data_IF_249444685151
#
_entry.id   IF_249444685151
#
_cell.length_a   1.000
_cell.length_b   1.000
_cell.length_c   1.000
_cell.angle_alpha   90.00
_cell.angle_beta   90.00
_cell.angle_gamma   90.00
#
_symmetry.space_group_name_H-M   'P 1'
#
loop_
_entity.id
_entity.type
_entity.pdbx_description
1 polymer ?
#
# COMPACT_ATOMS: atom_id res chain seq x y z
N UNK A 1 31.38 28.92 42.17
CA UNK A 1 31.42 28.13 41.31
C UNK A 1 29.86 27.70 41.13
N UNK A 2 28.89 28.95 40.29
CA UNK A 2 28.80 29.20 39.01
C UNK A 2 29.24 28.52 38.64
N UNK A 3 28.64 27.78 37.48
CA UNK A 3 28.87 27.46 36.19
C UNK A 3 28.15 25.70 35.81
N UNK A 4 26.89 25.57 36.07
CA UNK A 4 26.18 24.15 35.71
C UNK A 4 24.73 24.58 35.30
N UNK A 5 23.69 26.17 35.12
CA UNK A 5 22.88 26.71 35.14
C UNK A 5 22.51 26.84 33.50
N UNK A 6 23.17 26.95 32.48
CA UNK A 6 23.33 27.64 31.70
C UNK A 6 23.78 26.77 30.06
N UNK A 7 23.57 25.57 30.29
CA UNK A 7 23.40 24.58 29.65
C UNK A 7 22.06 23.91 29.39
N UNK A 8 20.78 24.33 29.29
CA UNK A 8 19.54 23.87 28.70
C UNK A 8 18.71 25.14 27.82
N UNK A 9 19.55 25.76 27.31
CA UNK A 9 18.95 26.76 26.63
C UNK A 9 19.56 26.84 24.92
N UNK A 10 19.06 26.15 24.12
CA UNK A 10 19.45 26.36 22.70
C UNK A 10 19.99 24.14 22.00
N UNK A 11 18.43 23.38 22.47
CA UNK A 11 18.17 22.69 21.48
C UNK A 11 16.66 23.56 20.41
N UNK A 12 16.71 24.31 19.81
CA UNK A 12 15.91 24.61 18.92
C UNK A 12 15.95 23.38 17.58
N UNK A 13 14.90 23.19 18.12
CA UNK A 13 14.09 21.78 17.59
C UNK A 13 13.30 22.53 16.45
N UNK A 14 13.86 22.84 15.66
CA UNK A 14 13.23 23.65 14.31
C UNK A 14 12.40 22.35 13.82
N UNK A 15 11.35 21.97 14.19
CA UNK A 15 10.23 21.15 13.61
C UNK A 15 9.58 22.17 12.28
N UNK A 16 10.82 22.11 11.44
CA UNK A 16 9.69 22.33 10.09
C UNK A 16 8.75 21.51 9.95
N UNK A 17 7.07 21.92 10.21
CA UNK A 17 6.34 20.89 9.85
C UNK A 17 6.40 21.68 8.48
N UNK A 18 6.86 20.75 7.86
CA UNK A 18 6.90 20.56 5.78
C UNK A 18 4.93 20.37 5.89
N UNK A 19 4.10 21.67 5.81
CA UNK A 19 2.81 21.89 5.48
C UNK A 19 3.07 21.67 3.74
N UNK A 20 2.71 20.33 3.25
CA UNK A 20 2.67 20.46 1.88
C UNK A 20 1.38 21.33 1.88
N UNK A 21 1.73 22.13 0.89
CA UNK A 21 0.55 22.83 0.64
C UNK A 21 -0.89 22.39 0.23
N UNK A 22 -2.02 22.63 0.97
CA UNK A 22 -3.14 21.70 1.16
C UNK A 22 -3.36 21.61 -0.83
N UNK A 23 -4.11 20.52 -0.53
CA UNK A 23 -4.73 20.36 -2.58
C UNK A 23 -5.71 21.06 -2.95
N UNK A 24 -5.45 21.75 -3.96
CA UNK A 24 -6.97 23.40 -4.57
C UNK A 24 -7.16 22.99 -5.46
N UNK A 25 -8.67 22.81 -5.26
CA UNK A 25 -9.38 22.83 -6.79
C UNK A 25 -8.45 24.13 -7.87
N UNK A 26 -8.22 23.67 -8.93
CA UNK A 26 -8.22 25.33 -10.41
C UNK A 26 -9.81 26.13 -9.98
N UNK A 27 -9.46 27.44 -9.58
CA UNK A 27 -10.88 28.02 -10.15
C UNK A 27 -11.57 28.06 -11.99
N UNK A 28 -10.38 27.76 -12.78
CA UNK A 28 -10.66 27.40 -13.61
C UNK A 28 -10.21 26.80 -14.68
N UNK A 29 -10.82 25.85 -15.40
CA UNK A 29 -10.27 24.30 -16.13
C UNK A 29 -11.46 24.49 -17.19
N UNK A 30 -10.77 23.56 -18.30
CA UNK A 30 -11.46 23.04 -19.88
C UNK A 30 -12.25 21.99 -19.39
N UNK A 31 -12.98 21.43 -19.35
CA UNK A 31 -13.43 20.00 -20.08
C UNK A 31 -13.14 19.50 -20.91
N UNK A 32 -12.78 17.73 -20.91
CA UNK A 32 -12.43 17.30 -21.84
C UNK A 32 -12.84 16.10 -22.05
N UNK A 33 -12.83 15.24 -23.13
CA UNK A 33 -13.47 14.23 -23.37
C UNK A 33 -12.91 12.52 -23.39
N UNK A 34 -11.24 13.35 -22.62
CA UNK A 34 -10.56 12.19 -22.66
C UNK A 34 -10.46 11.83 -21.30
N UNK A 35 -10.13 10.43 -21.09
CA UNK A 35 -9.68 9.54 -19.80
C UNK A 35 -8.37 9.90 -19.47
N UNK A 36 -8.27 10.50 -17.96
CA UNK A 36 -6.86 10.29 -17.50
C UNK A 36 -5.80 9.10 -17.43
N UNK A 37 -5.09 9.59 -18.11
CA UNK A 37 -3.97 8.22 -17.94
C UNK A 37 -3.48 7.92 -16.66
N UNK A 38 -4.02 7.35 -15.77
CA UNK A 38 -3.24 6.44 -14.68
C UNK A 38 -3.08 5.08 -14.49
N UNK A 39 -1.52 4.64 -13.54
CA UNK A 39 -1.09 3.64 -12.98
C UNK A 39 -1.21 3.56 -11.33
N UNK A 40 -1.35 2.34 -11.26
CA UNK A 40 -2.39 1.24 -11.88
C UNK A 40 -3.99 1.45 -12.02
N UNK A 41 -4.19 1.27 -13.67
CA UNK A 41 -5.70 1.42 -13.32
C UNK A 41 -7.01 1.39 -12.55
N UNK A 42 -7.24 2.10 -12.00
CA UNK A 42 -8.43 1.62 -10.81
C UNK A 42 -9.64 2.19 -11.27
N UNK A 43 -9.91 2.82 -12.91
CA UNK A 43 -11.40 3.53 -13.24
C UNK A 43 -12.24 1.76 -12.96
N UNK A 44 -13.46 2.77 -12.91
CA UNK A 44 -14.21 1.75 -12.24
C UNK A 44 -14.32 0.45 -11.55
N UNK A 45 -13.92 0.52 -10.43
CA UNK A 45 -13.48 -0.67 -9.62
C UNK A 45 -14.06 -0.54 -8.72
N UNK A 46 -14.78 -1.79 -7.98
CA UNK A 46 -15.40 -2.02 -6.47
C UNK A 46 -13.89 -2.38 -5.53
N UNK A 47 -14.49 -1.88 -4.97
CA UNK A 47 -13.08 -1.47 -3.60
C UNK A 47 -14.04 -1.98 -2.05
N UNK A 48 -13.11 -2.56 -1.03
CA UNK A 48 -13.87 -2.44 0.26
C UNK A 48 -13.70 -1.70 0.99
N UNK A 49 -14.12 -0.88 2.11
CA UNK A 49 -14.42 0.27 3.19
C UNK A 49 -13.55 -0.16 3.68
N UNK A 50 -12.86 -1.08 3.86
CA UNK A 50 -11.41 -0.82 4.99
C UNK A 50 -9.97 -0.87 3.88
N UNK A 51 -9.79 -0.92 2.87
CA UNK A 51 -8.51 -1.17 2.06
C UNK A 51 -7.75 0.09 2.15
N UNK A 52 -6.71 -0.08 2.04
CA UNK A 52 -5.60 1.41 1.96
C UNK A 52 -5.96 1.73 1.55
N UNK A 53 -4.98 3.08 1.54
CA UNK A 53 -5.27 4.28 0.02
C UNK A 53 -4.94 4.15 -1.05
N UNK A 54 -5.71 3.83 -2.30
CA UNK A 54 -5.07 3.38 -3.44
C UNK A 54 -4.53 4.75 -4.37
N UNK A 55 -3.58 4.68 -4.08
CA UNK A 55 -2.72 5.33 -4.42
C UNK A 55 -2.21 5.59 -5.59
N UNK A 56 -2.05 6.33 -6.97
CA UNK A 56 -1.87 6.38 -8.24
C UNK A 56 -1.13 7.40 -8.88
N UNK A 57 -0.83 7.31 -9.53
CA UNK A 57 0.07 7.73 -10.71
C UNK A 57 -0.75 8.52 -12.31
N UNK A 58 -1.18 9.86 -12.30
CA UNK A 58 -1.57 10.71 -13.22
C UNK A 58 -0.08 10.99 -14.32
N UNK A 59 -0.19 10.11 -15.11
CA UNK A 59 0.41 10.36 -16.62
C UNK A 59 0.13 11.24 -18.02
N UNK A 60 0.14 12.17 -18.28
CA UNK A 60 -0.05 13.31 -19.51
C UNK A 60 1.12 14.16 -19.60
N UNK A 61 1.88 14.21 -21.09
CA UNK A 61 3.18 14.28 -21.61
C UNK A 61 3.12 15.78 -21.39
N UNK A 62 2.16 16.34 -21.71
CA UNK A 62 2.33 17.89 -21.47
C UNK A 62 1.58 18.44 -20.73
N UNK A 63 1.44 17.76 -18.80
CA UNK A 63 1.19 18.13 -17.93
C UNK A 63 2.39 18.33 -16.93
N UNK A 64 2.23 19.56 -16.03
CA UNK A 64 3.25 19.83 -14.66
C UNK A 64 2.71 19.84 -13.93
N UNK A 65 1.43 19.78 -13.40
CA UNK A 65 1.22 19.57 -11.96
C UNK A 65 -0.69 18.74 -12.33
N UNK A 66 -1.13 17.53 -11.41
CA UNK A 66 -2.20 17.42 -10.87
C UNK A 66 -2.68 17.55 -9.88
N UNK A 67 -4.26 17.74 -9.66
CA UNK A 67 -5.26 17.55 -8.87
C UNK A 67 -6.57 16.45 -8.64
N UNK A 68 -6.28 15.48 -8.06
CA UNK A 68 -7.51 14.66 -7.83
C UNK A 68 -8.23 14.69 -6.60
N UNK A 69 -9.54 15.08 -7.12
CA UNK A 69 -10.91 14.86 -5.90
C UNK A 69 -11.69 13.58 -5.74
N UNK A 70 -11.90 13.73 -4.93
CA UNK A 70 -12.81 12.20 -4.64
C UNK A 70 -14.01 12.72 -4.08
N UNK A 71 -15.12 12.23 -3.92
CA UNK A 71 -16.29 12.92 -3.47
C UNK A 71 -17.56 11.69 -3.11
N UNK A 72 -18.11 11.19 -2.32
CA UNK A 72 -18.82 10.40 -2.23
C UNK A 72 -19.69 10.80 -0.94
N UNK A 73 -21.01 10.77 -0.57
CA UNK A 73 -22.27 10.87 0.53
C UNK A 73 -21.61 11.76 1.10
N UNK A 74 -20.95 13.14 0.84
CA UNK A 74 -20.76 14.11 1.71
C UNK A 74 -19.70 14.31 2.40
N UNK A 75 -18.62 13.28 1.91
CA UNK A 75 -17.50 13.49 2.12
C UNK A 75 -16.37 13.56 0.84
N UNK A 76 -15.50 14.63 1.19
CA UNK A 76 -14.42 15.45 -0.03
C UNK A 76 -13.06 15.05 0.55
N UNK A 77 -12.54 14.33 -0.37
CA UNK A 77 -11.09 14.41 -0.60
C UNK A 77 -10.22 15.07 -1.46
N UNK A 78 -8.91 15.64 -1.17
CA UNK A 78 -8.51 16.60 -2.18
C UNK A 78 -6.80 16.12 -2.11
N UNK A 79 -6.24 15.78 -3.40
CA UNK A 79 -5.01 15.25 -3.29
C UNK A 79 -4.67 16.13 -4.83
N UNK A 80 -2.48 16.62 -4.22
CA UNK A 80 -2.41 17.28 -5.48
C UNK A 80 -1.23 16.36 -5.39
N UNK A 81 -0.57 15.95 -6.80
CA UNK A 81 0.34 14.98 -7.05
C UNK A 81 1.52 15.75 -6.66
N UNK A 82 2.63 14.70 -6.04
CA UNK A 82 4.24 14.77 -6.09
C UNK A 82 4.52 15.36 -7.64
N UNK A 83 5.80 15.91 -7.90
CA UNK A 83 6.55 15.79 -9.13
C UNK A 83 6.92 15.19 -9.64
N UNK A 84 6.67 13.18 -9.36
CA UNK A 84 6.41 12.51 -10.04
C UNK A 84 4.81 11.94 -10.75
N UNK A 85 4.37 12.86 -10.85
CA UNK A 85 2.72 12.79 -10.69
C UNK A 85 2.08 11.64 -9.42
N UNK A 86 2.52 11.58 -8.57
CA UNK A 86 1.56 10.15 -7.89
C UNK A 86 1.04 11.25 -7.19
N UNK A 87 -0.62 10.98 -6.73
CA UNK A 87 -1.61 11.06 -5.87
C UNK A 87 -1.50 10.66 -4.80
N UNK A 88 -1.19 11.01 -3.96
CA UNK A 88 -0.83 10.01 -2.54
C UNK A 88 -2.47 10.54 -1.97
N UNK A 89 -3.45 10.30 -1.17
CA UNK A 89 -4.22 10.45 -1.07
C UNK A 89 -4.11 10.30 0.88
N UNK A 90 -4.50 11.55 1.58
CA UNK A 90 -4.45 11.14 3.06
C UNK A 90 -4.88 10.23 3.74
N UNK A 91 -4.61 9.13 4.67
CA UNK A 91 -5.06 8.19 5.10
C UNK A 91 -6.20 8.61 6.13
N UNK A 92 -6.39 9.16 6.95
CA UNK A 92 -7.41 9.75 7.55
C UNK A 92 -9.04 10.39 6.35
N UNK A 93 -8.79 11.11 5.49
CA UNK A 93 -9.70 11.14 4.64
C UNK A 93 -10.10 9.80 3.89
N UNK A 94 -9.41 9.31 3.49
CA UNK A 94 -9.95 8.26 2.84
C UNK A 94 -10.44 7.10 3.33
N UNK A 95 -10.14 6.99 4.37
CA UNK A 95 -10.90 6.08 5.19
C UNK A 95 -12.21 6.34 6.18
N UNK A 96 -12.31 8.00 6.23
CA UNK A 96 -13.51 8.67 6.21
C UNK A 96 -14.65 8.70 4.94
N UNK A 97 -14.23 8.81 3.94
CA UNK A 97 -14.62 8.52 2.53
C UNK A 97 -15.37 7.01 2.36
N UNK A 98 -14.44 6.21 2.44
CA UNK A 98 -14.65 5.19 1.97
C UNK A 98 -16.09 4.30 3.34
N UNK A 99 -15.72 4.94 4.67
CA UNK A 99 -16.83 4.73 5.61
C UNK A 99 -18.06 5.29 5.52
N UNK A 100 -17.98 6.56 4.97
CA UNK A 100 -19.24 6.96 4.58
C UNK A 100 -20.02 6.31 3.26
N UNK A 101 -19.14 6.56 2.73
CA UNK A 101 -19.81 5.87 1.09
C UNK A 101 -20.22 3.71 1.16
N UNK A 102 -20.23 3.30 2.27
CA UNK A 102 -20.77 1.89 1.93
C UNK A 102 -21.71 1.64 1.28
N UNK A 103 -21.47 0.90 0.31
CA UNK A 103 -22.97 0.18 -0.49
C UNK A 103 -23.35 1.71 -1.32
N UNK A 104 -22.22 2.31 -1.90
CA UNK A 104 -22.24 3.27 -2.82
C UNK A 104 -21.17 3.68 -3.30
N UNK A 105 -21.21 4.66 -4.73
CA UNK A 105 -20.17 4.94 -5.25
C UNK A 105 -19.39 5.94 -5.16
N UNK A 106 -18.31 6.29 -4.93
CA UNK A 106 -17.50 7.74 -5.16
C UNK A 106 -17.08 7.89 -6.44
N UNK A 107 -17.26 9.49 -7.16
CA UNK A 107 -16.86 10.14 -7.78
C UNK A 107 -15.10 10.49 -7.85
N UNK A 108 -14.57 10.18 -9.03
CA UNK A 108 -13.16 10.62 -8.93
C UNK A 108 -13.24 11.40 -10.07
N UNK A 109 -12.48 12.97 -9.73
CA UNK A 109 -12.21 13.93 -10.49
C UNK A 109 -10.75 14.19 -11.09
N UNK A 110 -10.14 13.97 -12.25
CA UNK A 110 -8.65 14.45 -11.93
C UNK A 110 -8.87 15.78 -12.88
N UNK A 111 -7.78 16.67 -12.56
CA UNK A 111 -7.04 17.75 -12.96
C UNK A 111 -5.74 17.87 -13.36
N UNK A 112 -5.49 18.14 -14.88
CA UNK A 112 -4.18 18.44 -14.39
C UNK A 112 -3.87 19.79 -15.70
N UNK A 113 -2.75 20.16 -15.32
CA UNK A 113 -2.29 22.10 -15.73
C UNK A 113 -1.65 21.86 -16.99
N UNK A 114 -2.01 21.84 -17.96
CA UNK A 114 -1.20 21.71 -19.28
C UNK A 114 -0.77 23.38 -19.61
N UNK A 115 -0.09 23.08 -20.98
CA UNK A 115 0.84 25.02 -21.13
C UNK A 115 -0.92 25.85 -21.56
N UNK A 116 -1.89 25.67 -21.59
CA UNK A 116 -3.23 25.95 -22.25
C UNK A 116 -3.87 26.60 -20.97
N UNK A 117 -3.64 26.25 -19.63
CA UNK A 117 -4.48 25.94 -18.71
C UNK A 117 -4.79 24.88 -18.09
N UNK A 118 -5.74 24.33 -17.39
CA UNK A 118 -6.14 23.26 -16.15
C UNK A 118 -7.26 22.77 -17.12
N UNK A 119 -7.01 21.19 -17.18
CA UNK A 119 -7.92 20.62 -18.21
C UNK A 119 -8.45 19.44 -16.75
N UNK A 120 -9.95 19.32 -16.95
CA UNK A 120 -10.65 18.52 -16.39
C UNK A 120 -10.62 16.93 -17.24
N UNK A 121 -9.99 15.83 -16.82
CA UNK A 121 -10.64 14.84 -17.56
C UNK A 121 -11.96 14.07 -17.20
N UNK A 122 -12.63 13.38 -17.79
CA UNK A 122 -13.64 12.82 -17.83
C UNK A 122 -13.45 11.54 -16.96
N UNK A 123 -14.80 11.95 -15.42
CA UNK A 123 -14.66 11.67 -14.37
C UNK A 123 -14.88 10.16 -14.49
N UNK A 124 -14.35 9.18 -13.59
CA UNK A 124 -14.69 7.83 -13.21
C UNK A 124 -15.28 7.81 -11.75
N UNK A 125 -15.49 6.15 -11.72
CA UNK A 125 -16.12 6.11 -10.27
C UNK A 125 -15.20 4.57 -9.63
N UNK A 126 -15.05 5.05 -8.22
CA UNK A 126 -15.19 3.72 -7.13
C UNK A 126 -16.67 3.29 -6.50
N UNK A 127 -16.73 1.71 -6.85
CA UNK A 127 -18.18 1.45 -5.60
C UNK A 127 -17.29 1.04 -4.64
N UNK A 128 -17.79 1.27 -3.97
CA UNK A 128 -17.75 0.66 -2.30
C UNK A 128 -18.81 -0.49 -1.72
N UNK A 129 -17.95 -1.21 -1.65
CA UNK A 129 -18.99 -2.81 -0.82
C UNK A 129 -19.17 -2.68 0.48
N UNK A 130 -20.55 -2.95 0.95
CA UNK A 130 -21.04 -3.31 2.24
C UNK A 130 -19.69 -3.75 3.13
N UNK A 131 -19.25 -4.88 2.74
CA UNK A 131 -18.59 -5.93 3.88
C UNK A 131 -17.42 -5.73 3.70
N UNK A 132 -16.41 -4.98 4.80
CA UNK A 132 -14.56 -5.17 4.94
C UNK A 132 -14.37 -6.50 3.85
N UNK A 133 -13.24 -6.91 3.76
CA UNK A 133 -12.09 -7.91 3.33
C UNK A 133 -11.33 -8.30 4.96
N UNK A 134 -10.77 -8.83 4.09
CA UNK A 134 -9.90 -9.63 5.30
C UNK A 134 -8.64 -8.58 5.27
N UNK A 135 -8.26 -8.51 6.52
CA UNK A 135 -7.27 -7.56 6.47
C UNK A 135 -5.95 -8.41 6.04
N UNK A 136 -5.62 -9.32 5.64
CA UNK A 136 -4.41 -9.84 5.53
C UNK A 136 -4.55 -10.67 4.12
N UNK A 137 -2.86 -10.32 3.33
CA UNK A 137 -2.58 -11.48 2.44
C UNK A 137 -1.55 -12.13 2.41
N UNK A 138 -1.20 -13.21 1.93
CA UNK A 138 -0.16 -14.06 2.13
C UNK A 138 -0.10 -14.24 0.61
N UNK A 139 1.46 -14.02 0.42
CA UNK A 139 2.05 -14.56 -0.47
C UNK A 139 3.71 -14.76 -0.93
N UNK A 140 4.45 -14.62 -2.02
CA UNK A 140 5.69 -15.14 -2.05
C UNK A 140 6.09 -14.16 -3.14
N UNK A 141 7.21 -13.24 -2.77
CA UNK A 141 8.38 -12.77 -3.41
C UNK A 141 8.98 -13.58 -4.18
N UNK A 142 9.36 -13.91 -5.74
CA UNK A 142 9.85 -14.25 -6.63
C UNK A 142 10.95 -13.55 -7.27
N UNK A 143 11.94 -13.53 -7.27
CA UNK A 143 13.32 -12.97 -7.83
C UNK A 143 13.16 -13.80 -9.43
N UNK A 144 13.80 -13.44 -10.34
CA UNK A 144 14.20 -14.07 -11.14
C UNK A 144 14.58 -15.29 -11.29
N UNK A 145 16.35 -15.06 -10.12
CA UNK A 145 17.16 -15.75 -10.13
C UNK A 145 16.80 -16.70 -9.12
N UNK A 146 15.83 -17.59 -8.37
CA UNK A 146 15.33 -18.28 -7.76
C UNK A 146 16.03 -19.59 -7.28
N UNK A 147 16.67 -20.11 -8.34
CA UNK A 147 16.89 -21.66 -8.72
C UNK A 147 18.15 -21.65 -7.72
N UNK A 148 18.66 -20.85 -6.97
CA UNK A 148 19.41 -21.47 -5.97
C UNK A 148 19.00 -21.14 -4.53
N UNK A 149 17.89 -20.80 -4.58
CA UNK A 149 17.26 -20.69 -3.33
C UNK A 149 17.57 -20.06 -1.96
N UNK A 150 17.96 -18.98 -2.67
CA UNK A 150 18.59 -17.69 -1.84
C UNK A 150 17.29 -16.61 -1.62
N UNK A 151 17.35 -15.93 -0.27
CA UNK A 151 16.46 -14.74 -0.35
C UNK A 151 15.11 -15.16 -0.27
N UNK A 152 14.34 -16.34 -0.21
CA UNK A 152 12.91 -16.62 -0.28
C UNK A 152 12.03 -16.51 1.26
N UNK A 153 11.34 -15.88 1.14
CA UNK A 153 10.08 -15.47 1.91
C UNK A 153 8.65 -16.04 1.71
N UNK A 154 8.44 -15.90 2.71
CA UNK A 154 6.78 -15.79 2.98
C UNK A 154 5.98 -14.30 3.27
N UNK A 155 5.63 -13.83 2.82
CA UNK A 155 5.14 -12.32 3.37
C UNK A 155 3.54 -12.06 3.68
N UNK A 156 3.35 -11.25 4.69
CA UNK A 156 1.77 -11.29 4.65
C UNK A 156 1.85 -9.19 4.33
N UNK A 157 1.03 -9.00 3.36
CA UNK A 157 0.78 -7.29 3.71
C UNK A 157 -0.84 -7.23 4.20
N UNK A 158 -0.80 -6.38 4.90
CA UNK A 158 -2.28 -5.60 5.67
C UNK A 158 -2.54 -4.89 5.03
N UNK A 159 -3.41 -5.53 4.18
CA UNK A 159 -4.54 -4.72 3.05
C UNK A 159 -5.19 -3.35 3.52
N UNK A 160 -5.32 -2.69 5.01
CA UNK A 160 -5.68 -1.93 5.55
C UNK A 160 -4.67 -0.82 5.60
N UNK A 161 -3.13 -1.02 5.54
CA UNK A 161 -2.80 -0.46 5.85
C UNK A 161 -1.54 -0.38 4.70
N UNK A 162 -1.28 -1.09 4.16
CA UNK A 162 -0.64 -1.76 2.93
C UNK A 162 0.87 -1.60 3.57
N UNK A 163 0.98 -1.79 5.07
CA UNK A 163 2.61 -2.35 5.15
C UNK A 163 2.46 -4.24 5.21
N UNK A 164 3.71 -4.27 4.69
CA UNK A 164 4.17 -5.69 4.78
C UNK A 164 5.91 -6.09 5.68
N UNK A 165 5.29 -7.32 6.25
CA UNK A 165 6.09 -8.08 7.08
C UNK A 165 6.30 -9.04 6.64
N UNK A 166 7.41 -9.84 7.17
CA UNK A 166 7.91 -11.50 6.85
C UNK A 166 7.14 -12.61 7.63
N UNK A 167 6.74 -13.56 7.31
CA UNK A 167 6.21 -14.53 8.05
C UNK A 167 7.15 -15.32 8.06
N UNK A 168 8.39 -15.54 7.15
CA UNK A 168 9.42 -16.64 7.33
C UNK A 168 9.99 -15.85 6.45
N UNK A 169 11.78 -15.73 6.18
CA UNK A 169 12.56 -15.75 5.45
C UNK A 169 13.41 -16.62 5.46
N UNK A 170 14.05 -17.95 4.39
CA UNK A 170 15.28 -18.20 4.82
C UNK A 170 16.59 -18.08 4.97
N UNK A 171 17.27 -16.96 4.54
CA UNK A 171 18.17 -15.95 5.01
C UNK A 171 18.09 -14.67 4.81
N UNK A 172 18.84 -13.86 5.79
CA UNK A 172 18.87 -12.41 5.99
C UNK A 172 20.03 -11.96 5.22
N UNK A 173 21.00 -12.49 5.89
CA UNK A 173 22.60 -12.86 4.89
C UNK A 173 22.74 -13.88 4.43
N UNK A 174 23.46 -13.92 3.18
CA UNK A 174 24.23 -14.91 2.43
C UNK A 174 24.96 -15.90 3.20
N UNK A 175 24.56 -17.21 3.32
CA UNK A 175 25.42 -18.31 3.25
C UNK A 175 24.59 -19.75 2.83
N UNK A 176 25.67 -20.21 2.24
CA UNK A 176 24.84 -21.23 1.51
C UNK A 176 24.09 -22.62 2.31
N UNK A 177 24.72 -22.81 3.54
CA UNK A 177 24.26 -23.58 4.76
C UNK A 177 23.14 -23.57 4.60
N UNK A 178 22.24 -21.95 4.76
CA UNK A 178 21.23 -21.79 5.26
C UNK A 178 19.81 -21.69 3.90
N UNK A 179 20.42 -21.96 2.71
CA UNK A 179 19.49 -22.07 1.50
C UNK A 179 18.56 -23.20 1.67
N UNK A 180 17.39 -22.53 1.53
CA UNK A 180 16.36 -23.24 1.07
C UNK A 180 15.38 -23.06 0.84
N UNK A 181 14.64 -23.92 0.24
CA UNK A 181 13.12 -23.20 -0.74
C UNK A 181 11.98 -22.98 0.52
N UNK A 182 11.14 -22.26 0.43
CA UNK A 182 9.95 -22.63 1.10
C UNK A 182 8.69 -22.45 0.14
N UNK A 183 8.87 -22.80 -0.89
CA UNK A 183 7.63 -22.00 -1.85
C UNK A 183 6.32 -22.93 -1.41
N UNK A 184 6.25 -23.83 -1.31
CA UNK A 184 5.13 -24.20 -0.82
C UNK A 184 4.62 -24.58 0.29
N UNK A 185 3.58 -23.57 0.82
CA UNK A 185 2.81 -23.41 2.27
C UNK A 185 1.66 -23.16 1.88
N UNK A 186 0.62 -23.78 2.93
CA UNK A 186 -0.75 -23.85 3.16
C UNK A 186 -1.70 -23.20 4.52
N UNK A 187 -2.62 -22.58 4.41
CA UNK A 187 -3.30 -22.19 5.71
C UNK A 187 -4.74 -23.27 5.85
N UNK A 188 -4.99 -23.71 7.19
CA UNK A 188 -5.95 -24.76 7.23
C UNK A 188 -7.16 -23.75 7.47
N UNK A 189 -8.27 -23.33 6.34
CA UNK A 189 -9.32 -22.94 6.34
C UNK A 189 -8.83 -21.30 6.46
N UNK A 190 -7.78 -20.91 5.79
CA UNK A 190 -7.36 -19.49 6.12
C UNK A 190 -6.84 -19.13 7.87
N UNK A 191 -7.04 -20.23 8.63
CA UNK A 191 -6.41 -19.73 9.65
C UNK A 191 -4.75 -19.83 10.24
N UNK A 192 -4.54 -18.62 10.10
CA UNK A 192 -3.14 -18.52 10.81
C UNK A 192 -2.51 -18.83 12.07
N UNK A 193 -2.98 -19.69 12.85
CA UNK A 193 -3.13 -20.17 13.97
C UNK A 193 -2.65 -21.75 13.58
N UNK A 194 -3.27 -22.50 12.35
CA UNK A 194 -2.50 -23.36 11.49
C UNK A 194 -2.38 -23.76 10.50
N UNK A 195 -0.88 -23.56 10.17
CA UNK A 195 -0.93 -23.59 8.68
C UNK A 195 0.04 -24.85 8.54
N UNK A 196 0.60 -24.93 7.15
CA UNK A 196 1.99 -25.83 6.79
C UNK A 196 2.92 -25.11 5.78
N UNK A 197 4.03 -25.37 5.65
CA UNK A 197 5.41 -24.94 4.90
C UNK A 197 6.28 -26.04 4.68
N UNK A 198 7.03 -25.99 3.85
CA UNK A 198 7.50 -27.27 3.46
C UNK A 198 9.06 -26.47 3.22
N UNK A 199 9.86 -27.07 4.09
CA UNK A 199 11.52 -27.10 3.87
C UNK A 199 12.01 -27.64 2.98
N UNK A 200 12.44 -27.19 1.76
CA UNK A 200 13.45 -28.09 0.57
C UNK A 200 14.96 -27.89 0.61
N UNK A 201 15.82 -28.88 0.47
CA UNK A 201 17.20 -28.58 0.19
C UNK A 201 18.00 -28.69 1.87
N UNK A 202 18.43 -27.85 2.64
CA UNK A 202 18.98 -27.75 3.99
C UNK A 202 17.65 -27.73 5.10
N UNK A 203 18.31 -27.51 5.96
CA UNK A 203 16.98 -28.06 6.64
C UNK A 203 15.69 -28.78 6.78
N UNK A 204 15.61 -29.47 5.47
CA UNK A 204 14.46 -30.11 4.91
C UNK A 204 13.38 -30.74 5.80
N UNK A 205 12.31 -30.85 5.65
CA UNK A 205 11.13 -31.11 6.38
C UNK A 205 9.97 -30.13 6.08
N UNK A 206 8.75 -30.77 6.44
CA UNK A 206 7.34 -29.83 6.95
C UNK A 206 7.70 -29.39 7.66
N UNK A 207 7.70 -27.97 8.25
CA UNK A 207 7.04 -27.19 9.07
C UNK A 207 5.82 -27.08 9.54
N UNK A 208 5.07 -27.64 10.85
CA UNK A 208 3.27 -27.51 10.76
C UNK A 208 3.09 -26.03 11.94
N UNK A 209 2.30 -25.36 11.91
CA UNK A 209 2.00 -24.51 13.20
C UNK A 209 0.64 -24.93 13.15
N UNK A 210 0.39 -25.29 14.81
CA UNK A 210 -0.60 -25.58 15.20
C UNK A 210 -0.63 -24.89 16.53
N UNK A 211 -2.28 -24.58 16.64
CA UNK A 211 -2.52 -23.53 18.44
C UNK A 211 -1.24 -21.99 18.16
N UNK A 212 -0.78 -21.83 16.80
CA UNK A 212 0.02 -20.60 16.66
C UNK A 212 1.62 -20.90 17.05
N UNK A 213 1.74 -22.35 17.39
CA UNK A 213 3.09 -22.91 17.40
C UNK A 213 3.60 -23.76 16.32
N UNK A 214 4.97 -23.21 16.09
CA UNK A 214 5.52 -23.73 14.91
C UNK A 214 6.25 -24.76 15.37
N UNK A 215 6.43 -26.51 15.14
CA UNK A 215 7.06 -27.40 15.36
C UNK A 215 7.55 -28.34 13.70
N UNK A 216 8.73 -28.30 13.49
CA UNK A 216 9.29 -29.41 12.84
C UNK A 216 8.60 -30.63 12.36
N UNK A 217 8.48 -31.39 11.31
CA UNK A 217 7.91 -33.13 11.62
C UNK A 217 9.56 -33.68 11.52
N UNK A 218 9.72 -34.67 12.20
CA UNK A 218 10.98 -34.94 12.27
C UNK A 218 10.34 -36.51 11.48
N UNK A 219 10.31 -36.88 9.93
CA UNK A 219 10.81 -37.75 9.68
C UNK A 219 11.50 -39.15 9.94
N UNK A 220 11.23 -39.84 10.70
CA UNK A 220 12.69 -40.99 11.10
C UNK A 220 12.60 -41.63 9.93
N UNK A 221 13.84 -41.91 9.75
CA UNK A 221 14.64 -42.78 8.98
C UNK A 221 13.91 -44.46 9.29
#
# INVERSE_FOLDING_TARGET
MRRYTLLYLYTLLFIVVACKPKAELPSQFAETNAEAQIYPDYKDIVVPPNIAPLNFICRDSIATAYVAQLKGKGEELLAAASEDGIIKMDTTEWRTLLTASKGSDISVDIYAKRPDGWAHFKPYKFSVAEEPIDAFLSYRLIEPGYELYRQLGIYQRNLTTFEQVPVYENNREYNDGDNHCVNCHNYRMGSTESMVFHVRSNHGGPIVVQDGKAHKIQLKD
#
